data_IF_643900840350
#
_entry.id   IF_643900840350
#
_cell.length_a   1.000
_cell.length_b   1.000
_cell.length_c   1.000
_cell.angle_alpha   90.00
_cell.angle_beta   90.00
_cell.angle_gamma   90.00
#
_symmetry.space_group_name_H-M   'P 1'
#
loop_
_entity.id
_entity.type
_entity.pdbx_description
1 polymer ?
#
# COMPACT_ATOMS: atom_id res chain seq x y z
N UNK A 1 1.27 19.88 28.45
CA UNK A 1 1.22 18.83 27.10
C UNK A 1 0.95 17.73 28.20
N UNK A 2 0.92 16.44 26.88
CA UNK A 2 0.24 15.13 27.43
C UNK A 2 1.38 14.50 28.18
N UNK A 3 1.46 13.80 29.38
CA UNK A 3 2.40 13.21 29.84
C UNK A 3 1.73 11.67 30.07
N UNK A 4 3.17 10.72 30.00
CA UNK A 4 2.78 9.36 29.89
C UNK A 4 1.82 9.16 31.18
N UNK A 5 1.77 7.94 31.62
CA UNK A 5 0.94 7.38 33.10
C UNK A 5 1.84 7.55 33.88
N UNK A 6 3.49 7.67 33.50
CA UNK A 6 4.25 8.02 35.01
C UNK A 6 4.52 9.52 34.97
N UNK A 7 3.72 10.45 34.30
CA UNK A 7 3.55 12.19 34.38
C UNK A 7 5.13 12.33 34.07
N UNK A 8 6.00 11.68 32.74
CA UNK A 8 6.78 12.09 31.98
C UNK A 8 6.30 12.66 30.72
N UNK A 9 6.65 13.58 30.56
CA UNK A 9 6.36 14.57 28.70
C UNK A 9 6.48 13.53 27.88
N UNK A 10 5.55 13.43 26.97
CA UNK A 10 5.65 13.00 25.80
C UNK A 10 7.17 13.31 24.81
N UNK A 11 8.03 12.37 24.23
CA UNK A 11 8.69 13.28 23.24
C UNK A 11 8.11 13.80 22.34
N UNK A 12 7.79 15.14 21.61
CA UNK A 12 7.29 15.52 20.75
C UNK A 12 7.79 15.47 19.34
N UNK A 13 8.11 14.69 18.57
CA UNK A 13 8.44 15.10 17.31
C UNK A 13 7.75 16.10 16.49
N UNK A 14 9.02 17.10 15.93
CA UNK A 14 8.35 17.91 15.12
C UNK A 14 7.82 17.80 13.73
N UNK A 15 6.52 18.74 13.62
CA UNK A 15 5.76 18.26 12.82
C UNK A 15 6.85 18.18 11.08
N UNK A 16 6.55 17.48 10.53
CA UNK A 16 7.36 17.40 9.05
C UNK A 16 6.61 19.04 8.46
N UNK A 17 7.53 19.46 8.08
CA UNK A 17 7.32 20.95 7.14
C UNK A 17 5.77 20.73 6.01
N UNK A 18 5.32 21.56 6.00
CA UNK A 18 4.67 21.53 4.26
C UNK A 18 5.15 21.45 3.09
N UNK A 19 4.45 20.76 2.03
CA UNK A 19 5.33 20.48 0.98
C UNK A 19 4.62 21.92 0.26
N UNK A 20 5.72 22.16 -0.58
CA UNK A 20 5.61 23.39 -1.46
C UNK A 20 5.12 22.88 -2.79
N UNK A 21 5.61 21.64 -2.81
CA UNK A 21 5.14 21.27 -4.66
C UNK A 21 4.38 19.65 -4.07
N UNK A 22 3.69 18.81 -5.11
CA UNK A 22 3.49 17.65 -5.06
C UNK A 22 4.44 16.88 -5.84
N UNK A 23 4.07 15.56 -5.42
CA UNK A 23 4.67 14.69 -6.84
C UNK A 23 6.23 14.58 -6.86
N UNK A 24 6.83 14.09 -7.79
CA UNK A 24 6.59 12.36 -7.97
C UNK A 24 6.21 11.50 -6.83
N UNK A 25 5.50 10.85 -6.72
CA UNK A 25 5.29 9.86 -5.37
C UNK A 25 7.16 9.07 -5.27
N UNK A 26 6.84 8.99 -3.69
CA UNK A 26 7.56 7.66 -3.42
C UNK A 26 6.48 6.72 -3.45
N UNK A 27 7.10 5.41 -4.14
CA UNK A 27 6.55 3.96 -3.81
C UNK A 27 7.50 3.43 -2.76
N UNK A 28 6.43 3.12 -1.50
CA UNK A 28 7.01 1.63 -0.60
C UNK A 28 6.44 0.59 -0.96
N UNK A 29 6.60 -0.39 -0.38
CA UNK A 29 6.41 -1.77 -0.58
C UNK A 29 6.10 -2.02 1.34
N UNK A 30 5.44 -2.34 1.10
CA UNK A 30 5.25 -3.14 3.03
C UNK A 30 4.61 -4.40 2.41
N UNK A 31 6.09 -4.98 3.33
CA UNK A 31 6.29 -6.93 2.61
C UNK A 31 6.68 -7.27 3.98
N UNK A 32 6.00 -8.73 4.06
CA UNK A 32 6.69 -9.70 4.80
C UNK A 32 5.80 -10.88 4.61
N UNK A 33 6.71 -12.18 4.46
CA UNK A 33 6.36 -13.27 4.32
C UNK A 33 5.11 -13.90 5.36
N UNK A 34 5.46 -13.43 6.87
CA UNK A 34 4.85 -13.62 7.88
C UNK A 34 3.88 -13.03 7.90
N UNK A 35 2.18 -14.01 7.87
CA UNK A 35 1.32 -13.20 8.38
C UNK A 35 0.61 -13.15 9.59
N UNK A 36 0.03 -12.10 9.68
CA UNK A 36 -0.30 -11.29 10.97
C UNK A 36 0.82 -10.67 12.07
N UNK A 37 1.75 -10.06 11.04
CA UNK A 37 2.28 -8.62 11.62
C UNK A 37 2.75 -7.48 11.46
N UNK A 38 0.96 -7.54 11.31
CA UNK A 38 1.08 -5.82 11.10
C UNK A 38 1.30 -5.13 9.94
N UNK A 39 1.38 -6.10 8.91
CA UNK A 39 1.49 -5.44 7.34
C UNK A 39 0.57 -4.29 7.42
N UNK A 40 -1.04 -4.43 6.98
CA UNK A 40 -2.50 -4.06 6.52
C UNK A 40 -2.29 -2.28 7.24
N UNK A 41 -2.32 -3.00 9.05
CA UNK A 41 -2.32 -2.10 9.92
C UNK A 41 -1.38 -0.62 10.35
N UNK A 42 -0.40 -1.37 9.51
CA UNK A 42 0.82 -0.12 9.41
C UNK A 42 0.57 0.46 7.92
N UNK A 43 0.11 0.03 7.20
CA UNK A 43 0.13 0.26 6.09
C UNK A 43 -1.09 2.06 6.17
N UNK A 44 -1.89 1.13 6.62
CA UNK A 44 -3.32 2.31 6.79
C UNK A 44 -3.26 3.26 7.43
N UNK A 45 -2.13 2.75 8.64
CA UNK A 45 -1.87 3.87 9.93
C UNK A 45 -0.78 4.93 9.34
N UNK A 46 0.39 4.44 8.74
CA UNK A 46 1.25 5.18 7.58
C UNK A 46 0.47 6.23 6.65
N UNK A 47 -0.51 5.78 6.08
CA UNK A 47 -0.95 6.66 5.02
C UNK A 47 -1.89 7.79 5.83
N UNK A 48 -2.25 7.30 6.62
CA UNK A 48 -3.16 8.29 7.50
C UNK A 48 -2.64 9.62 8.16
N UNK A 49 -1.45 8.93 9.04
CA UNK A 49 -0.87 10.07 9.13
C UNK A 49 -0.57 11.14 8.86
N UNK A 50 0.03 10.58 7.10
CA UNK A 50 0.93 11.74 6.27
C UNK A 50 -0.43 12.08 5.63
N UNK A 51 -1.22 11.54 5.34
CA UNK A 51 -2.48 12.50 4.83
C UNK A 51 -2.86 13.72 5.91
N UNK A 52 -2.92 13.39 7.13
CA UNK A 52 -2.73 14.52 7.77
C UNK A 52 -1.83 15.24 8.01
N UNK A 53 -0.86 15.20 7.67
CA UNK A 53 0.42 16.14 7.18
C UNK A 53 0.16 16.87 6.27
N UNK A 54 -0.62 16.66 4.87
CA UNK A 54 -1.03 17.06 4.11
C UNK A 54 -0.52 16.77 3.01
N UNK A 55 0.19 15.30 2.93
CA UNK A 55 0.59 14.79 1.78
C UNK A 55 -0.55 13.72 1.04
N UNK A 56 -0.75 13.57 -0.53
CA UNK A 56 -1.01 13.33 -0.98
C UNK A 56 -0.85 11.73 -1.44
N UNK A 57 -2.08 10.45 -0.73
CA UNK A 57 -1.27 9.00 -0.57
C UNK A 57 -2.25 8.03 -0.88
N UNK A 58 -1.57 7.74 -2.14
CA UNK A 58 -2.17 6.21 -2.22
C UNK A 58 -1.92 5.27 -1.70
N UNK A 59 -3.04 4.19 -1.43
CA UNK A 59 -2.69 2.69 -0.54
C UNK A 59 -3.13 1.57 -1.88
N UNK A 60 -2.29 1.01 -2.24
CA UNK A 60 -2.69 -0.33 -3.20
C UNK A 60 -2.56 -1.16 -2.46
N UNK A 61 -4.22 -1.71 -2.59
CA UNK A 61 -4.39 -3.15 -1.58
C UNK A 61 -3.58 -4.29 -2.57
N UNK A 62 -2.71 -4.78 -2.35
CA UNK A 62 -2.06 -5.87 -3.06
C UNK A 62 -1.97 -7.08 -1.94
N UNK A 63 -3.36 -7.50 -1.35
CA UNK A 63 -3.53 -8.56 -1.20
C UNK A 63 -4.99 -9.10 -1.93
N UNK A 64 -5.22 -10.55 -2.08
CA UNK A 64 -6.08 -10.59 -2.54
C UNK A 64 -7.26 -10.86 -1.34
N UNK A 65 -6.97 -10.86 -0.15
CA UNK A 65 -8.03 -10.75 0.87
C UNK A 65 -8.94 -9.58 1.12
N UNK A 66 -8.04 -8.46 0.57
CA UNK A 66 -8.50 -7.07 0.94
C UNK A 66 -8.94 -6.44 1.89
N UNK A 67 -7.83 -6.62 2.38
CA UNK A 67 -8.11 -5.95 4.04
C UNK A 67 -7.88 -4.84 4.22
N UNK A 68 -6.74 -4.11 3.36
CA UNK A 68 -6.55 -2.29 3.47
C UNK A 68 -8.04 -1.82 2.90
N UNK A 69 -8.25 -2.43 1.70
CA UNK A 69 -9.72 -1.61 0.92
C UNK A 69 -10.71 -1.86 2.03
N UNK A 70 -11.20 -3.08 2.89
CA UNK A 70 -12.34 -3.35 3.93
C UNK A 70 -11.43 -1.94 5.00
N UNK A 71 -10.42 -2.36 5.71
CA UNK A 71 -10.17 -1.12 6.63
C UNK A 71 -10.30 0.45 6.14
N UNK A 72 -10.57 1.03 4.93
CA UNK A 72 -10.72 2.28 4.75
C UNK A 72 -12.53 2.18 4.24
N UNK A 73 -13.25 1.16 4.89
CA UNK A 73 -14.43 1.37 4.56
C UNK A 73 -15.08 0.62 3.03
N UNK A 74 -14.49 0.32 2.13
CA UNK A 74 -14.73 -0.02 0.87
C UNK A 74 -15.10 -1.44 0.96
N UNK A 75 -16.42 -2.01 0.10
CA UNK A 75 -16.62 -3.46 0.19
C UNK A 75 -15.72 -4.20 -0.67
N UNK A 76 -15.01 -4.79 0.01
CA UNK A 76 -14.18 -5.79 -1.08
C UNK A 76 -15.10 -6.70 -1.95
N UNK A 77 -16.21 -7.32 -1.47
CA UNK A 77 -17.30 -7.76 -2.68
C UNK A 77 -18.34 -7.40 -3.32
N UNK A 78 -17.73 -5.97 -3.42
CA UNK A 78 -19.06 -5.57 -4.55
C UNK A 78 -18.19 -4.42 -5.55
N UNK A 79 -17.42 -3.92 -4.85
CA UNK A 79 -15.87 -3.47 -6.02
C UNK A 79 -15.69 -4.30 -7.45
N UNK A 80 -16.21 -3.62 -8.02
CA UNK A 80 -15.90 -3.96 -9.36
C UNK A 80 -14.36 -3.59 -10.18
N UNK A 81 -14.11 -2.34 -10.17
CA UNK A 81 -12.75 -2.39 -10.89
C UNK A 81 -11.85 -2.31 -9.47
N UNK A 82 -10.44 -3.01 -9.72
CA UNK A 82 -9.67 -3.08 -8.44
C UNK A 82 -8.47 -3.24 -9.48
N UNK A 83 -7.47 -3.67 -8.14
CA UNK A 83 -5.86 -3.27 -9.13
C UNK A 83 -5.89 -4.64 -9.98
N UNK A 84 -6.69 -5.52 -9.41
CA UNK A 84 -6.32 -6.69 -10.63
C UNK A 84 -6.95 -6.38 -12.17
N UNK A 85 -8.00 -5.24 -12.12
CA UNK A 85 -8.35 -4.81 -13.49
C UNK A 85 -7.74 -3.44 -14.27
N UNK A 86 -7.17 -3.38 -13.52
CA UNK A 86 -5.66 -2.44 -14.35
C UNK A 86 -4.53 -3.51 -14.42
N UNK A 87 -3.84 -4.10 -13.70
CA UNK A 87 -2.93 -5.13 -14.02
C UNK A 87 -3.15 -5.57 -15.64
N UNK A 88 -5.03 -6.05 -15.68
CA UNK A 88 -4.67 -7.24 -17.06
C UNK A 88 -5.51 -6.41 -17.88
N UNK A 89 -6.17 -4.73 -17.87
CA UNK A 89 -7.01 -3.98 -18.70
C UNK A 89 -6.01 -2.98 -19.02
N UNK A 90 -5.19 -2.90 -19.94
CA UNK A 90 -4.17 -1.74 -20.81
C UNK A 90 -4.88 -0.67 -21.80
N UNK A 91 -6.49 -1.05 -21.20
CA UNK A 91 -7.14 0.27 -21.97
C UNK A 91 -8.10 1.13 -21.20
N UNK A 92 -8.14 0.42 -19.92
CA UNK A 92 -8.52 0.92 -18.59
C UNK A 92 -7.82 2.43 -17.83
N UNK A 93 -8.66 3.14 -17.68
CA UNK A 93 -8.18 4.51 -17.32
C UNK A 93 -8.03 3.91 -15.73
N UNK A 94 -6.67 4.21 -15.38
CA UNK A 94 -5.97 3.97 -13.63
C UNK A 94 -7.30 4.72 -12.78
N UNK A 95 -7.42 5.95 -13.18
CA UNK A 95 -8.50 6.80 -12.18
C UNK A 95 -9.95 6.02 -11.65
N UNK A 96 -9.71 5.37 -12.74
CA UNK A 96 -11.28 4.84 -12.70
C UNK A 96 -11.53 3.01 -11.53
N UNK A 97 -10.17 3.00 -11.22
CA UNK A 97 -10.02 1.83 -10.14
C UNK A 97 -9.81 3.07 -8.71
N UNK A 98 -9.20 3.94 -9.09
CA UNK A 98 -9.03 4.80 -7.55
C UNK A 98 -10.33 5.15 -7.19
N UNK A 99 -10.71 4.50 -5.44
CA UNK A 99 -11.21 5.17 -4.84
C UNK A 99 -10.92 6.33 -3.23
N UNK A 100 -11.91 7.17 -3.40
CA UNK A 100 -11.59 8.04 -2.47
C UNK A 100 -11.87 7.73 -1.09
N UNK A 101 -11.34 7.88 0.02
CA UNK A 101 -11.48 7.36 1.47
C UNK A 101 -12.39 8.45 1.80
N UNK A 102 -12.55 8.18 3.39
CA UNK A 102 -13.30 9.10 4.04
C UNK A 102 -12.18 10.27 4.82
N UNK A 103 -11.20 10.03 4.79
CA UNK A 103 -9.64 10.32 4.95
C UNK A 103 -9.40 11.61 3.48
N UNK A 104 -9.43 13.33 4.28
CA UNK A 104 -8.90 13.84 3.43
C UNK A 104 -7.49 13.61 3.30
N UNK A 105 -6.87 13.27 1.80
CA UNK A 105 -6.03 13.57 0.80
C UNK A 105 -5.13 11.78 1.41
N UNK A 106 -6.32 10.79 1.31
CA UNK A 106 -5.78 9.60 1.25
C UNK A 106 -6.89 8.52 0.05
N UNK A 107 -6.12 8.20 -0.94
CA UNK A 107 -7.02 7.64 -1.88
C UNK A 107 -6.59 6.32 -1.73
N UNK A 108 -7.25 5.35 -2.08
CA UNK A 108 -7.28 3.80 -2.21
C UNK A 108 -7.15 2.68 -3.80
N UNK A 109 -6.64 2.61 -4.59
CA UNK A 109 -6.70 0.88 -5.59
C UNK A 109 -6.96 0.10 -4.42
N UNK A 110 -8.31 -0.29 -4.43
CA UNK A 110 -8.67 -1.41 -4.15
C UNK A 110 -8.39 -3.13 -4.28
N UNK A 111 -8.43 -4.41 -4.00
CA UNK A 111 -8.40 -5.39 -3.71
C UNK A 111 -9.81 -5.95 -3.53
N UNK A 112 -9.80 -7.25 -4.42
CA UNK A 112 -10.92 -8.31 -3.87
C UNK A 112 -10.04 -9.87 -4.94
N UNK A 113 -11.13 -10.86 -4.19
CA UNK A 113 -10.69 -12.07 -4.43
C UNK A 113 -10.22 -12.66 -5.75
N UNK A 114 -10.46 -11.72 -7.03
CA UNK A 114 -9.67 -11.97 -8.13
C UNK A 114 -8.85 -11.57 -8.02
N UNK A 115 -7.84 -10.89 -7.35
CA UNK A 115 -6.43 -10.87 -7.39
C UNK A 115 -5.60 -12.01 -7.40
N UNK A 116 -6.20 -12.83 -6.64
CA UNK A 116 -5.78 -13.94 -6.56
C UNK A 116 -5.60 -14.79 -8.00
N UNK A 117 -5.81 -14.62 -9.16
CA UNK A 117 -5.73 -15.06 -10.36
C UNK A 117 -4.71 -14.47 -11.33
N UNK A 118 -4.50 -13.62 -10.40
CA UNK A 118 -2.80 -12.46 -11.18
C UNK A 118 -1.33 -13.67 -10.84
N UNK A 119 -1.48 -14.07 -9.43
CA UNK A 119 -0.45 -15.01 -9.65
C UNK A 119 -0.37 -15.99 -11.25
N UNK A 120 -1.39 -16.36 -11.97
CA UNK A 120 -1.49 -17.34 -12.96
C UNK A 120 -1.13 -16.56 -13.89
N UNK A 121 -1.61 -15.54 -14.06
CA UNK A 121 -2.02 -14.92 -15.17
C UNK A 121 -0.69 -14.10 -15.88
N UNK A 122 -0.09 -13.42 -14.64
CA UNK A 122 1.56 -13.28 -14.71
C UNK A 122 2.00 -13.95 -14.97
N UNK A 123 2.42 -15.70 -14.61
CA UNK A 123 3.24 -16.33 -15.75
C UNK A 123 3.35 -16.10 -17.09
N UNK A 124 2.50 -15.98 -18.18
CA UNK A 124 2.66 -15.92 -19.51
C UNK A 124 2.64 -14.43 -19.73
N UNK A 125 2.87 -13.54 -18.96
CA UNK A 125 3.21 -12.19 -19.15
C UNK A 125 4.27 -11.50 -19.79
N UNK A 126 4.78 -11.31 -20.73
CA UNK A 126 6.02 -10.02 -20.79
C UNK A 126 6.21 -9.30 -19.97
N UNK A 127 7.65 -9.07 -19.61
CA UNK A 127 8.24 -8.17 -18.32
C UNK A 127 7.07 -8.29 -17.18
N UNK A 128 6.29 -9.35 -16.94
CA UNK A 128 5.25 -10.01 -15.63
C UNK A 128 5.90 -9.11 -14.43
N UNK A 129 7.35 -8.93 -14.06
CA UNK A 129 7.32 -8.53 -12.45
C UNK A 129 7.33 -6.49 -12.90
N UNK A 130 7.09 -6.21 -14.12
CA UNK A 130 6.93 -4.57 -14.47
C UNK A 130 5.63 -4.14 -14.86
N UNK A 131 4.73 -5.53 -14.24
CA UNK A 131 3.20 -4.47 -14.85
C UNK A 131 2.42 -3.93 -13.68
N UNK A 132 2.55 -3.78 -12.39
CA UNK A 132 2.23 -2.81 -10.99
C UNK A 132 3.18 -1.72 -11.18
N UNK A 133 4.57 -1.60 -11.73
CA UNK A 133 5.00 -0.43 -11.91
C UNK A 133 4.67 0.76 -13.26
N UNK A 134 4.06 -0.29 -14.42
CA UNK A 134 3.40 0.49 -15.59
C UNK A 134 2.27 0.78 -15.14
N UNK A 135 1.22 0.53 -14.32
CA UNK A 135 0.11 1.02 -13.50
C UNK A 135 0.26 2.11 -12.76
N UNK A 136 1.22 2.43 -11.65
CA UNK A 136 1.36 3.50 -10.57
C UNK A 136 2.29 4.27 -11.56
N UNK A 137 2.78 4.03 -12.23
CA UNK A 137 3.65 5.67 -13.13
C UNK A 137 2.64 6.00 -14.29
N UNK A 138 1.30 5.77 -13.91
CA UNK A 138 0.15 6.70 -14.57
C UNK A 138 -0.47 7.87 -14.00
N UNK A 139 -0.07 7.76 -12.74
CA UNK A 139 -0.89 8.32 -11.41
C UNK A 139 0.92 9.00 -10.45
N UNK A 140 1.62 8.57 -10.54
CA UNK A 140 3.10 8.72 -9.97
C UNK A 140 3.00 10.29 -9.69
N UNK A 141 2.77 10.71 -10.67
CA UNK A 141 3.21 12.69 -10.00
C UNK A 141 2.00 13.35 -9.44
N UNK A 142 0.86 12.65 -9.65
CA UNK A 142 -0.40 13.30 -8.95
C UNK A 142 -0.14 12.73 -6.67
N UNK A 143 0.76 11.76 -6.85
CA UNK A 143 0.75 11.35 -4.94
C UNK A 143 1.75 12.10 -4.79
N UNK A 144 2.13 12.13 -3.05
CA UNK A 144 3.39 12.16 -2.79
C UNK A 144 4.09 10.44 -1.86
N UNK A 145 3.15 9.70 -1.66
CA UNK A 145 3.37 8.94 -1.13
C UNK A 145 2.88 7.55 -1.90
N UNK A 146 3.07 6.41 -2.24
CA UNK A 146 2.12 5.29 -2.75
C UNK A 146 2.54 4.34 -1.57
N UNK A 147 1.68 3.90 -1.07
CA UNK A 147 1.88 2.50 -0.41
C UNK A 147 1.35 1.12 -1.00
N UNK A 148 2.23 0.30 -0.91
CA UNK A 148 1.71 -1.17 -1.65
C UNK A 148 1.93 -1.99 -0.63
N UNK A 149 0.70 -2.32 -0.13
CA UNK A 149 0.33 -3.26 0.86
C UNK A 149 -0.06 -4.74 0.12
N UNK A 150 1.10 -5.65 0.40
CA UNK A 150 1.63 -6.52 -0.06
C UNK A 150 0.94 -7.62 1.14
N UNK A 151 0.29 -8.98 0.24
CA UNK A 151 0.35 -10.32 0.76
C UNK A 151 1.54 -10.90 1.78
N UNK A 152 1.41 -12.20 2.61
CA UNK A 152 2.23 -12.63 2.68
C UNK A 152 2.59 -13.69 2.33
N UNK A 153 3.09 -13.36 1.42
CA UNK A 153 3.82 -14.47 0.01
C UNK A 153 5.12 -14.01 -0.55
N UNK A 154 5.96 -14.62 -1.24
CA UNK A 154 7.20 -14.05 -2.08
C UNK A 154 6.50 -14.48 -3.20
N UNK A 155 5.74 -14.55 -3.82
CA UNK A 155 5.08 -14.83 -5.57
C UNK A 155 5.07 -13.99 -6.32
N UNK A 156 4.69 -13.47 -7.50
CA UNK A 156 4.79 -12.58 -8.39
C UNK A 156 4.10 -11.54 -8.00
N UNK A 157 2.99 -11.38 -7.52
CA UNK A 157 2.42 -9.99 -7.20
C UNK A 157 3.43 -9.55 -6.00
N UNK A 158 4.38 -10.35 -5.12
CA UNK A 158 5.43 -9.61 -4.20
C UNK A 158 6.36 -9.40 -4.94
N UNK A 159 6.87 -9.52 -5.51
CA UNK A 159 7.75 -9.27 -6.55
C UNK A 159 7.43 -8.03 -7.63
N UNK A 160 6.21 -7.83 -8.13
CA UNK A 160 5.87 -6.52 -8.46
C UNK A 160 5.79 -5.52 -8.02
N UNK A 161 5.29 -5.66 -6.58
CA UNK A 161 5.66 -4.69 -5.59
C UNK A 161 6.76 -4.19 -5.21
N UNK A 162 7.55 -5.32 -5.28
CA UNK A 162 9.45 -4.93 -5.04
C UNK A 162 9.65 -4.07 -6.33
N UNK A 163 9.59 -4.35 -7.41
CA UNK A 163 10.26 -4.11 -8.46
C UNK A 163 9.85 -2.85 -9.37
N UNK A 164 8.48 -2.18 -8.59
CA UNK A 164 7.61 -0.59 -8.57
C UNK A 164 8.31 0.08 -7.54
N UNK A 165 8.50 -0.37 -6.20
CA UNK A 165 8.94 0.23 -5.10
C UNK A 165 10.57 0.90 -4.92
N UNK A 166 10.27 2.39 -4.71
CA UNK A 166 11.54 3.06 -4.31
C UNK A 166 12.26 2.72 -2.81
N UNK A 167 11.81 2.13 -2.31
CA UNK A 167 11.81 1.36 -0.84
C UNK A 167 11.06 0.52 0.03
N UNK A 168 11.36 -0.29 0.59
CA UNK A 168 10.46 -1.19 1.28
C UNK A 168 10.61 -1.13 3.32
N UNK A 169 9.36 -1.06 3.62
CA UNK A 169 9.28 -1.85 5.10
C UNK A 169 8.37 -2.98 5.26
N UNK A 170 9.49 -3.63 6.57
CA UNK A 170 8.87 -4.56 6.67
C UNK A 170 9.12 -5.02 8.17
N UNK A 171 7.43 -5.11 8.60
CA UNK A 171 7.03 -4.96 9.64
C UNK A 171 7.81 -6.00 10.51
N UNK A 172 7.93 -5.85 11.95
CA UNK A 172 8.41 -7.32 12.31
C UNK A 172 8.10 -7.35 13.45
N UNK A 173 7.39 -8.35 14.10
CA UNK A 173 6.90 -8.49 15.25
C UNK A 173 7.56 -8.90 16.69
N UNK A 174 7.54 -8.33 17.78
CA UNK A 174 9.24 -8.31 18.92
C UNK A 174 8.93 -9.81 19.12
N UNK A 175 9.16 -10.56 18.64
CA UNK A 175 9.25 -11.89 18.80
C UNK A 175 10.18 -12.84 18.32
N UNK A 176 11.16 -13.56 19.04
CA UNK A 176 12.16 -14.78 18.87
C UNK A 176 12.29 -15.05 17.28
N UNK A 177 11.49 -15.64 17.14
CA UNK A 177 11.19 -16.21 15.64
C UNK A 177 10.69 -15.57 14.79
N UNK A 178 9.92 -14.16 14.79
CA UNK A 178 9.97 -13.44 13.88
C UNK A 178 11.37 -12.72 13.17
N UNK A 179 12.50 -12.69 13.82
CA UNK A 179 13.89 -12.36 13.46
C UNK A 179 14.28 -13.22 12.58
N UNK A 180 14.14 -14.86 12.67
CA UNK A 180 14.47 -15.72 11.25
C UNK A 180 14.10 -15.23 9.95
N UNK A 181 12.41 -14.49 10.15
CA UNK A 181 11.86 -14.48 8.85
C UNK A 181 12.48 -13.65 7.58
N UNK A 182 13.34 -11.97 8.00
CA UNK A 182 13.85 -11.48 8.00
C UNK A 182 15.37 -11.75 7.24
N UNK A 183 16.23 -12.87 7.92
CA UNK A 183 17.28 -13.06 7.93
C UNK A 183 17.34 -14.24 6.50
#
# INVERSE_FOLDING_TARGET
MPTDLLGRDYETFPAPEPLQTHGPARIIAMCNQKGGVGKTTSSINIAGALSQYGRRVLIVDFDPQGAATVGLGINANTVEDTVYTALFNPRMDVHDVIRHTDFENLDIMPANIDLSAAEVQLVTEVGREQVLAGVLRQVKDEYDVIIVDCQPSLGLLTVNALTAADGVIIPVAAEFFALRGVA
#
